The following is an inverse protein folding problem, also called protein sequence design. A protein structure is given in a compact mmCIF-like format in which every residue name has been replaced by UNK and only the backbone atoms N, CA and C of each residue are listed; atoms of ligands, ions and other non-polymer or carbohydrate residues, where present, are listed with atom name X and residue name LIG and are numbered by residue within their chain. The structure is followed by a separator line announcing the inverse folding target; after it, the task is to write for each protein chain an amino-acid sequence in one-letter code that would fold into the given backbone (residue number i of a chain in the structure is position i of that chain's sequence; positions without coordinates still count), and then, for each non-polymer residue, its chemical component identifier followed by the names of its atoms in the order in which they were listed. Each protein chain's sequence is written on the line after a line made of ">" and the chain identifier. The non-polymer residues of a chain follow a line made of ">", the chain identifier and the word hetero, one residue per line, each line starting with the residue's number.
data_IF_390236088574
#
_entry.id   IF_390236088574
#
_cell.length_a   1.000
_cell.length_b   1.000
_cell.length_c   1.000
_cell.angle_alpha   90.00
_cell.angle_beta   90.00
_cell.angle_gamma   90.00
#
_symmetry.space_group_name_H-M   'P 1'
#
loop_
_entity.id
_entity.type
_entity.pdbx_description
1 polymer ?
#
# COMPACT_ATOMS: atom_id res chain seq x y z
N UNK A 1 -0.28 -30.94 21.88
CA UNK A 1 -1.41 -30.39 21.07
C UNK A 1 -0.79 -30.30 20.20
N UNK A 2 -1.49 -30.46 18.87
CA UNK A 2 -0.98 -29.63 17.53
C UNK A 2 -2.03 -28.97 17.52
N UNK A 3 -1.66 -27.13 16.89
CA UNK A 3 -2.92 -26.32 16.61
C UNK A 3 -3.55 -26.94 15.29
N UNK A 4 -4.66 -27.10 15.09
CA UNK A 4 -5.20 -27.76 14.09
C UNK A 4 -5.19 -26.15 13.21
N UNK A 5 -4.15 -26.87 11.97
CA UNK A 5 -4.88 -26.10 10.90
C UNK A 5 -5.90 -26.06 9.80
N UNK A 6 -6.72 -25.59 10.13
CA UNK A 6 -8.27 -25.87 9.28
C UNK A 6 -7.67 -25.56 8.01
N UNK A 7 -8.78 -26.12 6.96
CA UNK A 7 -7.97 -26.28 6.13
C UNK A 7 -8.32 -25.28 4.94
N UNK A 8 -7.07 -24.59 4.92
CA UNK A 8 -7.07 -23.07 3.65
C UNK A 8 -7.69 -23.63 2.78
N UNK A 9 -8.66 -23.65 2.22
CA UNK A 9 -10.12 -23.44 1.24
C UNK A 9 -9.34 -22.28 0.88
N UNK A 10 -9.62 -22.25 -0.58
CA UNK A 10 -9.34 -20.61 -0.97
C UNK A 10 -11.08 -19.85 -1.31
N UNK A 11 -11.83 -20.05 0.37
CA UNK A 11 -13.12 -19.86 0.79
C UNK A 11 -12.91 -18.30 0.52
N UNK A 12 -14.00 -17.67 -0.26
CA UNK A 12 -14.16 -16.02 -0.25
C UNK A 12 -14.22 -15.38 1.20
N UNK A 13 -12.96 -14.35 1.27
CA UNK A 13 -12.95 -13.53 2.53
C UNK A 13 -14.30 -13.46 3.46
N UNK A 14 -14.66 -13.68 4.73
CA UNK A 14 -15.94 -13.71 5.13
C UNK A 14 -16.21 -12.21 5.06
N UNK A 15 -17.53 -11.95 5.46
CA UNK A 15 -17.72 -10.45 6.03
C UNK A 15 -16.99 -9.59 6.97
N UNK A 16 -17.18 -10.64 7.89
CA UNK A 16 -16.20 -9.75 9.13
C UNK A 16 -14.56 -9.39 9.10
N UNK A 17 -14.12 -10.34 7.73
CA UNK A 17 -12.70 -10.19 7.32
C UNK A 17 -12.64 -8.99 6.03
N UNK A 18 -13.53 -8.85 5.58
CA UNK A 18 -13.70 -7.50 4.80
C UNK A 18 -13.91 -6.32 5.11
N UNK A 19 -14.78 -6.64 6.52
CA UNK A 19 -15.06 -5.13 7.37
C UNK A 19 -14.10 -4.82 8.51
N UNK A 20 -13.25 -5.41 8.57
CA UNK A 20 -11.96 -5.40 9.40
C UNK A 20 -11.52 -4.92 8.50
N UNK A 21 -11.04 -5.58 6.73
CA UNK A 21 -9.68 -4.89 5.92
C UNK A 21 -10.30 -3.22 5.53
N UNK A 22 -11.28 -3.22 5.63
CA UNK A 22 -12.38 -2.20 4.93
C UNK A 22 -11.78 -0.86 6.05
N UNK A 23 -11.91 -1.44 7.35
CA UNK A 23 -11.37 -0.28 8.20
C UNK A 23 -10.16 0.10 8.31
N UNK A 24 -9.31 -0.91 8.13
CA UNK A 24 -7.60 -1.17 7.70
C UNK A 24 -7.48 0.11 6.78
N UNK A 25 -8.10 -0.16 5.80
CA UNK A 25 -8.40 0.99 4.30
C UNK A 25 -8.47 2.00 4.65
N UNK A 26 -9.35 2.47 4.71
CA UNK A 26 -10.19 3.63 5.20
C UNK A 26 -8.94 4.26 6.07
N UNK A 27 -8.65 3.94 7.59
CA UNK A 27 -7.56 4.49 8.64
C UNK A 27 -6.62 4.72 7.67
N UNK A 28 -5.94 4.27 6.03
CA UNK A 28 -4.52 4.38 6.02
C UNK A 28 -4.86 5.35 5.09
N UNK A 29 -6.08 5.62 4.71
CA UNK A 29 -6.27 6.38 3.35
C UNK A 29 -6.18 7.84 4.46
N UNK A 30 -6.74 7.68 5.44
CA UNK A 30 -7.16 9.39 6.09
C UNK A 30 -5.90 9.70 6.56
N UNK A 31 -5.10 8.76 6.99
CA UNK A 31 -3.77 8.81 7.53
C UNK A 31 -2.75 9.93 6.34
N UNK A 32 -2.75 9.25 5.48
CA UNK A 32 -2.05 9.24 4.04
C UNK A 32 -2.31 10.92 3.54
N UNK A 33 -4.26 11.16 4.02
CA UNK A 33 -4.73 12.39 3.56
C UNK A 33 -3.83 13.66 3.89
N UNK A 34 -4.45 13.20 5.41
CA UNK A 34 -3.98 14.50 6.52
C UNK A 34 -2.02 14.59 6.59
N UNK A 35 -1.35 13.68 6.20
CA UNK A 35 0.16 14.18 5.71
C UNK A 35 0.29 14.76 4.86
N UNK A 36 -0.73 14.69 3.93
CA UNK A 36 -0.30 15.92 2.40
C UNK A 36 -0.67 17.06 2.93
N UNK A 37 -2.09 17.05 3.33
CA UNK A 37 -2.41 18.38 3.94
C UNK A 37 -1.72 18.95 4.67
N UNK A 38 -0.58 18.39 5.64
CA UNK A 38 0.17 19.46 6.62
C UNK A 38 1.11 19.73 5.96
N UNK A 39 1.87 18.95 4.92
CA UNK A 39 2.64 18.77 4.05
C UNK A 39 2.71 20.47 3.30
N UNK A 40 1.70 20.72 2.78
CA UNK A 40 0.87 22.17 1.80
C UNK A 40 1.08 23.31 2.86
N UNK A 41 1.18 22.94 4.17
CA UNK A 41 0.80 24.04 4.81
C UNK A 41 2.33 24.30 6.08
N UNK A 42 3.30 23.56 5.56
CA UNK A 42 4.36 23.66 6.40
C UNK A 42 4.95 24.20 4.95
N UNK A 43 4.73 25.07 3.88
CA UNK A 43 5.35 26.13 2.84
C UNK A 43 6.83 26.43 3.71
N UNK A 44 8.19 26.19 3.24
CA UNK A 44 9.15 26.37 4.01
C UNK A 44 9.57 27.87 4.22
N UNK A 45 9.11 28.31 5.33
CA UNK A 45 9.41 29.97 5.48
C UNK A 45 11.19 29.60 5.62
N UNK A 46 11.71 30.93 4.56
CA UNK A 46 13.60 31.19 3.75
C UNK A 46 14.34 31.44 5.11
N UNK A 47 14.35 30.67 6.41
CA UNK A 47 15.28 30.91 7.24
C UNK A 47 15.85 29.72 7.47
N UNK A 48 16.04 28.53 6.93
CA UNK A 48 16.89 27.61 7.25
C UNK A 48 17.68 27.29 6.13
N UNK A 49 17.99 28.37 5.16
CA UNK A 49 19.63 28.54 4.39
C UNK A 49 20.70 28.43 4.97
N UNK A 50 20.46 29.31 6.16
CA UNK A 50 21.37 30.01 6.55
C UNK A 50 22.18 28.18 7.00
N UNK A 51 23.32 28.15 6.22
CA UNK A 51 24.06 26.69 7.13
C UNK A 51 24.12 25.36 6.43
N UNK A 52 23.32 24.94 5.57
CA UNK A 52 23.53 23.81 4.77
C UNK A 52 24.27 23.93 3.39
N UNK A 53 25.11 22.81 2.99
CA UNK A 53 25.62 22.50 2.31
C UNK A 53 24.48 21.98 0.95
N UNK A 54 24.83 22.57 -0.13
CA UNK A 54 23.52 22.76 -0.91
C UNK A 54 23.69 21.20 -1.66
N UNK A 55 24.68 20.52 -1.71
CA UNK A 55 24.58 19.01 -1.82
C UNK A 55 23.52 18.72 -0.95
N UNK A 56 23.55 18.62 0.45
CA UNK A 56 22.69 17.92 1.57
C UNK A 56 21.21 18.36 1.50
N UNK A 57 21.53 19.83 1.33
CA UNK A 57 19.34 20.50 0.57
C UNK A 57 18.77 19.68 -0.21
N UNK A 58 20.02 19.63 -1.29
CA UNK A 58 19.32 18.96 -2.62
C UNK A 58 18.36 17.37 -2.59
N UNK A 59 19.79 16.85 -1.23
CA UNK A 59 19.73 15.24 -1.14
C UNK A 59 18.35 14.95 -0.22
N UNK A 60 18.22 15.84 0.82
CA UNK A 60 16.85 15.79 1.44
C UNK A 60 15.97 16.11 0.51
N UNK A 61 15.52 17.73 0.08
CA UNK A 61 14.47 17.52 -1.25
C UNK A 61 14.45 16.34 -2.23
N UNK A 62 15.03 15.90 -2.67
CA UNK A 62 15.22 14.60 -3.50
C UNK A 62 14.57 13.24 -2.27
N UNK A 63 14.85 12.72 -1.43
CA UNK A 63 14.38 11.64 -0.43
C UNK A 63 13.17 12.30 -0.36
N UNK A 64 12.50 13.67 0.21
CA UNK A 64 11.18 13.81 0.57
C UNK A 64 10.10 13.93 -0.70
N UNK A 65 10.64 14.09 -1.96
CA UNK A 65 10.17 14.19 -3.36
C UNK A 65 9.73 12.35 -3.82
N UNK A 66 10.38 11.64 -3.21
CA UNK A 66 10.47 9.89 -2.87
C UNK A 66 9.54 9.67 -2.48
N UNK A 67 9.62 10.17 -1.05
CA UNK A 67 8.20 9.74 0.31
C UNK A 67 7.21 10.26 -0.70
N UNK A 68 6.89 11.59 -0.86
CA UNK A 68 5.71 11.65 -1.31
C UNK A 68 5.34 11.58 -2.77
N UNK A 69 5.88 10.76 -3.60
CA UNK A 69 5.44 9.82 -4.84
C UNK A 69 5.45 8.44 -4.33
N UNK A 70 6.01 7.45 -3.47
CA UNK A 70 5.64 6.39 -2.81
C UNK A 70 4.12 7.10 -1.87
N UNK A 71 3.82 7.86 -1.22
CA UNK A 71 3.06 8.03 -0.13
C UNK A 71 1.57 8.05 -1.50
N UNK A 72 1.78 8.68 -2.48
CA UNK A 72 0.49 9.04 -3.52
C UNK A 72 0.33 7.54 -4.47
N UNK A 73 1.60 6.75 -4.46
CA UNK A 73 1.11 5.68 -5.00
C UNK A 73 -0.13 4.70 -4.11
N UNK A 74 0.78 4.49 -3.02
CA UNK A 74 -0.31 3.94 -1.77
C UNK A 74 -1.80 4.21 -1.80
N UNK A 75 -1.73 5.69 -1.51
CA UNK A 75 -3.30 5.98 -1.80
C UNK A 75 -3.98 5.66 -2.83
N UNK A 76 -3.26 5.81 -3.84
CA UNK A 76 -3.98 5.63 -5.31
C UNK A 76 -4.38 3.86 -5.15
N UNK A 77 -3.46 2.84 -4.54
CA UNK A 77 -3.68 1.48 -4.60
C UNK A 77 -4.77 0.95 -3.40
N UNK A 78 -4.81 2.19 -2.25
CA UNK A 78 -6.13 2.00 -1.00
C UNK A 78 -7.14 2.59 -1.84
N UNK A 79 -7.26 3.20 -2.71
CA UNK A 79 -8.55 3.93 -3.13
C UNK A 79 -9.19 3.01 -4.07
N UNK A 80 -8.35 2.16 -4.63
CA UNK A 80 -8.80 0.83 -5.80
C UNK A 80 -9.20 0.03 -4.82
N UNK A 81 -8.55 -0.45 -3.90
CA UNK A 81 -9.11 -1.35 -2.83
C UNK A 81 -9.98 -1.10 -2.30
N UNK A 82 -10.70 -0.23 -1.69
CA UNK A 82 -11.54 0.63 -1.38
C UNK A 82 -13.12 0.58 -2.37
N UNK A 83 -12.85 0.91 -3.63
CA UNK A 83 -13.59 0.67 -4.49
C UNK A 83 -13.85 -0.77 -4.82
N UNK A 84 -13.07 -1.73 -5.16
CA UNK A 84 -13.00 -3.21 -5.09
C UNK A 84 -13.98 -3.74 -4.05
N UNK A 85 -14.27 -3.26 -2.97
CA UNK A 85 -15.17 -3.72 -1.78
C UNK A 85 -16.45 -3.39 -2.09
N UNK A 86 -16.51 -1.73 -2.42
CA UNK A 86 -17.92 -1.45 -3.05
C UNK A 86 -18.61 -2.53 -4.39
N UNK A 87 -17.80 -2.61 -5.26
CA UNK A 87 -17.81 -3.50 -6.16
C UNK A 87 -18.20 -5.42 -5.65
N UNK A 88 -17.95 -5.51 -4.80
CA UNK A 88 -17.90 -6.89 -4.30
C UNK A 88 -16.77 -7.69 -5.15
N UNK A 89 -15.68 -7.07 -5.70
CA UNK A 89 -14.50 -7.81 -6.41
C UNK A 89 -13.06 -7.90 -5.77
N UNK A 90 -13.26 -7.53 -4.29
CA UNK A 90 -11.99 -7.47 -3.19
C UNK A 90 -11.57 -8.59 -3.15
N UNK A 91 -10.29 -8.99 -3.23
CA UNK A 91 -9.52 -10.13 -2.55
C UNK A 91 -9.52 -11.36 -3.67
N UNK A 92 -9.78 -10.45 -5.17
CA UNK A 92 -8.82 -10.94 -6.54
C UNK A 92 -7.94 -10.71 -6.50
N UNK A 93 -6.78 -11.42 -7.47
CA UNK A 93 -5.99 -11.02 -8.40
C UNK A 93 -6.74 -10.32 -9.62
N UNK A 94 -5.76 -9.37 -9.71
CA UNK A 94 -5.93 -8.79 -11.23
C UNK A 94 -5.22 -9.04 -12.30
N UNK A 95 -4.42 -10.14 -12.02
CA UNK A 95 -3.70 -10.87 -13.27
C UNK A 95 -4.20 -12.33 -13.79
N UNK A 96 -4.62 -12.81 -12.83
CA UNK A 96 -5.21 -14.28 -12.94
C UNK A 96 -6.19 -14.46 -12.33
N UNK A 97 -6.96 -13.79 -11.23
CA UNK A 97 -8.52 -13.54 -11.01
C UNK A 97 -8.76 -14.47 -10.10
N UNK A 98 -7.57 -14.97 -9.14
CA UNK A 98 -7.55 -15.84 -8.35
C UNK A 98 -7.37 -15.07 -6.98
N UNK A 99 -8.10 -16.15 -6.09
CA UNK A 99 -8.21 -15.55 -4.76
C UNK A 99 -6.75 -14.84 -4.01
N UNK A 100 -6.98 -13.81 -3.70
CA UNK A 100 -5.38 -13.44 -2.39
C UNK A 100 -5.60 -14.14 -1.08
N UNK A 101 -4.81 -14.81 -0.60
CA UNK A 101 -4.74 -15.34 0.26
C UNK A 101 -4.92 -14.55 1.77
N UNK A 102 -5.97 -14.94 2.68
CA UNK A 102 -5.99 -13.28 3.63
C UNK A 102 -5.16 -13.25 4.52
N UNK A 103 -4.34 -13.92 4.15
CA UNK A 103 -2.98 -13.72 5.28
C UNK A 103 -2.24 -12.49 4.76
N UNK A 104 -1.89 -12.52 3.27
CA UNK A 104 -1.69 -11.47 2.25
C UNK A 104 -2.46 -10.06 2.87
N UNK A 105 -3.69 -10.09 2.63
CA UNK A 105 -4.94 -9.31 2.77
C UNK A 105 -4.39 -8.52 4.12
N UNK A 106 -3.79 -9.59 5.14
CA UNK A 106 -4.26 -9.05 6.51
C UNK A 106 -2.51 -8.35 6.27
N UNK A 107 -1.82 -8.85 6.13
CA UNK A 107 0.11 -8.07 6.12
C UNK A 107 -0.46 -6.76 4.95
N UNK A 108 -0.83 -7.02 3.77
CA UNK A 108 -0.97 -5.88 2.82
C UNK A 108 -2.19 -5.87 2.23
N UNK A 109 -3.10 -5.11 2.51
CA UNK A 109 -4.68 -4.82 2.52
C UNK A 109 -4.75 -4.10 1.08
N UNK A 110 -4.00 -3.57 0.51
CA UNK A 110 -3.57 -2.51 -0.59
C UNK A 110 -3.44 -3.99 -1.61
N UNK A 111 -3.23 -5.35 -1.82
CA UNK A 111 -2.29 -6.22 -2.04
C UNK A 111 -2.80 -6.18 -3.92
N UNK A 112 -2.57 -6.23 -5.03
CA UNK A 112 -3.17 -6.67 -6.42
C UNK A 112 -2.65 -7.74 -6.92
N UNK A 113 -2.08 -8.51 -6.28
CA UNK A 113 -1.55 -9.79 -7.05
C UNK A 113 -0.99 -10.62 -5.56
N UNK A 114 -1.46 -12.31 -5.96
CA UNK A 114 -0.87 -12.97 -5.07
C UNK A 114 0.38 -13.25 -4.47
N UNK A 115 0.50 -13.78 -3.69
CA UNK A 115 2.14 -13.89 -3.24
C UNK A 115 3.24 -14.46 -4.45
N UNK A 116 2.81 -15.92 -5.05
CA UNK A 116 3.28 -16.53 -6.62
C UNK A 116 3.30 -15.55 -7.35
N UNK A 117 2.03 -14.13 -7.67
CA UNK A 117 2.26 -13.58 -8.98
C UNK A 117 3.45 -12.08 -8.66
N UNK A 118 3.31 -12.17 -7.31
CA UNK A 118 4.01 -11.21 -6.90
C UNK A 118 5.75 -11.06 -7.42
N UNK A 119 5.94 -12.44 -6.96
CA UNK A 119 7.30 -12.88 -6.41
C UNK A 119 7.65 -13.15 -8.06
N UNK A 120 6.76 -13.62 -9.24
CA UNK A 120 7.08 -13.84 -10.57
C UNK A 120 7.55 -12.89 -10.92
N UNK A 121 6.70 -11.54 -10.67
CA UNK A 121 6.67 -10.09 -11.47
C UNK A 121 8.56 -9.67 -11.16
N UNK A 122 8.55 -10.16 -9.85
CA UNK A 122 9.57 -8.95 -9.19
C UNK A 122 10.88 -10.16 -9.95
N UNK A 123 10.74 -11.15 -10.05
CA UNK A 123 11.78 -12.15 -10.65
C UNK A 123 12.29 -11.86 -12.13
N UNK A 124 11.10 -11.08 -12.81
CA UNK A 124 10.97 -10.75 -13.90
C UNK A 124 11.31 -9.27 -14.24
N UNK A 125 11.30 -8.99 -13.33
CA UNK A 125 11.85 -7.36 -12.96
C UNK A 125 12.98 -7.13 -12.60
N UNK A 126 13.63 -8.09 -12.31
CA UNK A 126 15.23 -8.15 -11.72
C UNK A 126 16.07 -9.22 -13.03
N UNK A 127 15.49 -9.74 -13.81
CA UNK A 127 15.97 -10.36 -15.17
C UNK A 127 16.02 -9.14 -16.30
N UNK A 128 15.21 -8.18 -16.37
CA UNK A 128 15.58 -7.06 -17.31
C UNK A 128 15.94 -5.74 -16.68
N UNK A 129 16.63 -6.07 -15.24
CA UNK A 129 17.60 -4.73 -15.08
C UNK A 129 19.04 -5.06 -15.36
#
# INVERSE_FOLDING_TARGET
>A
MKPTAEPETPAALTMKQKDQLRARLVSERDRLQAQTSMAVVREPTERAAEAMDEAQASLEQHEALGLAAHERTLLQHIERALKKLEFGTYGVSENSGEPIGFRRLQAIPWARLTASEQEESEARGRQYR
#
